data_IF_135234465748
#
_entry.id   IF_135234465748
#
_cell.length_a   1.000
_cell.length_b   1.000
_cell.length_c   1.000
_cell.angle_alpha   90.00
_cell.angle_beta   90.00
_cell.angle_gamma   90.00
#
_symmetry.space_group_name_H-M   'P 1'
#
loop_
_entity.id
_entity.type
_entity.pdbx_description
1 polymer ?
#
# COMPACT_ATOMS: atom_id res chain seq x y z
N UNK A 1 -16.54 -39.11 -23.55
CA UNK A 1 -15.93 -38.51 -24.30
C UNK A 1 -15.06 -37.17 -23.81
N UNK A 2 -13.48 -37.22 -23.73
CA UNK A 2 -13.23 -36.42 -23.93
C UNK A 2 -13.48 -35.33 -25.53
N UNK A 3 -13.77 -34.60 -25.76
CA UNK A 3 -13.88 -33.59 -26.68
C UNK A 3 -12.35 -33.46 -26.95
N UNK A 4 -11.95 -33.75 -29.08
CA UNK A 4 -10.98 -33.42 -29.57
C UNK A 4 -10.52 -32.07 -29.09
N UNK A 5 -9.17 -32.09 -28.82
CA UNK A 5 -8.69 -30.91 -28.17
C UNK A 5 -8.84 -29.69 -29.01
N UNK A 6 -9.11 -29.69 -30.68
CA UNK A 6 -9.51 -28.51 -30.90
C UNK A 6 -10.53 -27.47 -31.20
N UNK A 7 -11.76 -28.67 -30.50
CA UNK A 7 -12.85 -27.94 -30.41
C UNK A 7 -12.67 -27.10 -28.91
N UNK A 8 -12.20 -27.85 -28.04
CA UNK A 8 -12.07 -27.35 -26.73
C UNK A 8 -11.49 -26.12 -26.44
N UNK A 9 -10.51 -25.67 -27.62
CA UNK A 9 -10.19 -24.41 -27.47
C UNK A 9 -10.32 -23.27 -28.71
N UNK A 10 -11.54 -22.96 -28.27
CA UNK A 10 -11.92 -21.88 -29.32
C UNK A 10 -11.88 -20.52 -28.41
N UNK A 11 -11.29 -19.43 -28.97
CA UNK A 11 -11.72 -17.69 -28.89
C UNK A 11 -12.80 -17.50 -29.09
N UNK A 12 -13.76 -17.41 -29.14
CA UNK A 12 -15.22 -16.69 -29.21
C UNK A 12 -16.05 -15.96 -28.25
N UNK A 13 -16.76 -15.08 -28.91
CA UNK A 13 -17.69 -14.04 -28.37
C UNK A 13 -16.69 -12.84 -27.61
N UNK A 14 -17.45 -12.15 -26.90
CA UNK A 14 -17.28 -11.00 -26.49
C UNK A 14 -16.46 -10.82 -25.08
N UNK A 15 -15.60 -9.93 -24.38
CA UNK A 15 -14.79 -10.20 -23.64
C UNK A 15 -15.64 -9.16 -22.54
N UNK A 16 -16.93 -9.30 -21.83
CA UNK A 16 -17.22 -8.26 -21.15
C UNK A 16 -16.36 -8.35 -19.88
N UNK A 17 -15.84 -9.10 -19.28
CA UNK A 17 -15.11 -8.60 -18.05
C UNK A 17 -14.17 -7.52 -18.30
N UNK A 18 -13.18 -8.27 -19.47
CA UNK A 18 -11.59 -7.00 -19.86
C UNK A 18 -12.62 -5.57 -20.24
N UNK A 19 -13.72 -5.51 -20.99
CA UNK A 19 -14.36 -4.16 -21.52
C UNK A 19 -14.71 -3.57 -20.16
N UNK A 20 -15.55 -4.56 -19.22
CA UNK A 20 -15.88 -3.48 -17.99
C UNK A 20 -14.48 -3.13 -17.05
N UNK A 21 -13.93 -3.95 -17.20
CA UNK A 21 -12.47 -2.89 -16.32
C UNK A 21 -11.68 -2.35 -17.11
N UNK A 22 -11.37 -2.00 -18.21
CA UNK A 22 -10.70 -0.79 -18.97
C UNK A 22 -11.70 0.05 -19.21
N UNK A 23 -13.45 -0.15 -19.14
CA UNK A 23 -14.13 1.22 -18.75
C UNK A 23 -13.91 1.77 -17.41
N UNK A 24 -14.15 0.70 -16.56
CA UNK A 24 -14.06 1.52 -15.07
C UNK A 24 -12.29 2.18 -14.99
N UNK A 25 -11.86 1.66 -15.61
CA UNK A 25 -10.07 2.56 -16.02
C UNK A 25 -10.38 3.32 -16.17
N UNK A 26 -10.58 3.82 -17.43
CA UNK A 26 -11.09 5.21 -18.18
C UNK A 26 -11.90 5.92 -17.40
N UNK A 27 -13.12 5.43 -16.82
CA UNK A 27 -13.92 6.44 -15.95
C UNK A 27 -12.90 6.84 -14.64
N UNK A 28 -12.34 6.12 -13.95
CA UNK A 28 -11.69 6.61 -12.80
C UNK A 28 -10.60 7.70 -13.08
N UNK A 29 -9.63 7.41 -13.98
CA UNK A 29 -8.86 8.28 -14.83
C UNK A 29 -9.68 9.25 -15.35
N UNK A 30 -10.48 9.47 -15.47
CA UNK A 30 -11.29 11.26 -16.28
C UNK A 30 -11.37 11.14 -14.69
N UNK A 31 -12.35 10.75 -13.64
CA UNK A 31 -12.93 11.76 -12.35
C UNK A 31 -11.28 11.80 -11.28
N UNK A 32 -10.36 11.30 -11.82
CA UNK A 32 -8.90 12.01 -10.95
C UNK A 32 -8.41 13.01 -11.97
N UNK A 33 -8.30 13.18 -12.95
CA UNK A 33 -7.40 13.97 -13.76
C UNK A 33 -8.86 15.35 -14.00
N UNK A 34 -9.92 14.73 -14.75
CA UNK A 34 -11.09 16.07 -15.31
C UNK A 34 -10.04 15.93 -16.82
N UNK A 35 -10.38 17.28 -17.62
CA UNK A 35 -9.33 17.58 -18.79
C UNK A 35 -7.86 17.66 -18.73
N UNK A 36 -7.24 17.47 -17.39
CA UNK A 36 -6.02 17.19 -17.55
C UNK A 36 -5.10 15.88 -18.23
N UNK A 37 -4.04 16.24 -18.69
CA UNK A 37 -3.27 15.37 -19.61
C UNK A 37 -2.08 14.47 -18.59
N UNK A 38 -2.59 14.58 -17.12
CA UNK A 38 -2.27 13.61 -15.99
C UNK A 38 -2.67 13.72 -14.49
N UNK A 39 -2.56 12.99 -13.64
CA UNK A 39 -2.98 12.99 -12.11
C UNK A 39 -2.14 13.43 -11.23
N UNK A 40 -2.04 14.45 -10.29
CA UNK A 40 -1.32 14.70 -9.56
C UNK A 40 -1.14 14.05 -8.48
N UNK A 41 -0.31 13.45 -7.92
CA UNK A 41 0.01 12.55 -6.92
C UNK A 41 -0.86 12.90 -5.41
N UNK A 42 -1.06 13.61 -4.93
CA UNK A 42 -1.79 13.96 -4.15
C UNK A 42 -3.53 13.24 -4.44
N UNK A 43 -3.89 13.47 -5.46
CA UNK A 43 -5.21 12.93 -6.15
C UNK A 43 -5.25 11.92 -6.51
N UNK A 44 -3.76 10.92 -6.74
CA UNK A 44 -3.87 9.42 -6.92
C UNK A 44 -3.60 8.88 -5.85
N UNK A 45 -3.00 9.14 -4.54
CA UNK A 45 -3.64 9.10 -3.16
C UNK A 45 -4.51 8.88 -2.67
N UNK A 46 -5.37 9.72 -2.69
CA UNK A 46 -6.66 10.47 -2.54
C UNK A 46 -7.80 8.87 -3.22
N UNK A 47 -7.43 8.80 -4.85
CA UNK A 47 -8.23 7.76 -5.57
C UNK A 47 -7.74 6.54 -4.73
N UNK A 48 -7.25 6.12 -4.23
CA UNK A 48 -6.55 4.97 -4.41
C UNK A 48 -5.33 3.99 -4.19
N UNK A 49 -3.87 4.99 -4.99
CA UNK A 49 -2.88 4.26 -5.24
C UNK A 49 -2.05 3.92 -4.01
N UNK A 50 -1.38 2.46 -4.26
CA UNK A 50 -0.96 1.90 -3.09
C UNK A 50 0.07 2.58 -2.85
N UNK A 51 0.22 3.18 -1.14
CA UNK A 51 0.93 3.26 -0.47
C UNK A 51 1.05 2.40 0.88
N UNK A 52 2.20 2.21 1.01
CA UNK A 52 2.40 1.03 2.27
C UNK A 52 2.00 1.58 3.52
N UNK A 53 2.06 2.99 3.43
CA UNK A 53 1.79 3.51 4.89
C UNK A 53 0.63 3.83 4.89
N UNK A 54 0.00 4.09 4.12
CA UNK A 54 -1.68 3.85 4.49
C UNK A 54 -2.09 3.07 4.60
N UNK A 55 -1.93 1.50 4.09
CA UNK A 55 -2.15 0.43 4.22
C UNK A 55 -2.11 0.02 5.79
N UNK A 56 -1.17 -0.02 6.08
CA UNK A 56 -0.24 0.03 7.59
C UNK A 56 -0.79 0.21 8.62
N UNK A 57 -0.72 1.86 8.69
CA UNK A 57 -0.95 3.12 9.22
C UNK A 57 -2.55 3.15 9.59
N UNK A 58 -3.20 2.90 8.40
CA UNK A 58 -4.88 3.69 8.62
C UNK A 58 -5.52 2.48 8.02
N UNK A 59 -4.98 1.38 7.72
CA UNK A 59 -5.54 0.05 7.17
C UNK A 59 -6.71 0.43 6.28
N UNK A 60 -5.91 0.97 5.36
CA UNK A 60 -6.88 1.30 3.49
C UNK A 60 -6.58 0.36 3.06
N UNK A 61 -6.98 -1.06 3.43
CA UNK A 61 -7.01 -2.10 2.63
C UNK A 61 -7.67 -2.16 1.29
N UNK A 62 -8.59 -1.43 0.71
CA UNK A 62 -9.24 -1.31 -0.37
C UNK A 62 -8.40 -0.50 -1.20
N UNK A 63 -6.86 -0.09 -1.18
CA UNK A 63 -6.21 0.25 -2.03
C UNK A 63 -5.55 -0.66 -2.33
N UNK A 64 -5.27 -2.11 -2.12
CA UNK A 64 -4.51 -3.19 -2.78
C UNK A 64 -5.80 -3.70 -3.65
N UNK A 65 -6.75 -3.40 -3.67
CA UNK A 65 -7.71 -3.56 -5.06
C UNK A 65 -7.48 -2.26 -6.30
N UNK A 66 -8.10 -1.18 -5.29
CA UNK A 66 -8.35 0.38 -6.70
C UNK A 66 -7.07 0.69 -6.90
N UNK A 67 -5.93 0.34 -6.53
CA UNK A 67 -4.66 1.32 -6.87
C UNK A 67 -4.41 0.36 -8.19
N UNK A 68 -4.91 -1.05 -8.75
CA UNK A 68 -4.69 -1.71 -10.15
C UNK A 68 -5.69 -1.04 -11.14
N UNK A 69 -6.57 -0.03 -10.60
CA UNK A 69 -7.71 0.46 -11.41
C UNK A 69 -6.57 1.99 -12.13
N UNK A 70 -6.15 2.56 -11.41
CA UNK A 70 -5.79 4.26 -11.51
C UNK A 70 -4.69 3.63 -12.51
N UNK A 71 -4.31 5.35 -12.83
CA UNK A 71 -3.81 6.02 -14.41
C UNK A 71 -3.05 6.63 -13.95
N UNK A 72 -1.96 7.34 -14.15
CA UNK A 72 -1.15 8.87 -14.04
C UNK A 72 -1.81 9.57 -14.74
N UNK A 73 -1.83 8.52 -15.96
CA UNK A 73 -1.89 9.33 -17.14
C UNK A 73 -2.54 8.89 -18.35
N UNK A 74 -3.29 9.22 -19.43
CA UNK A 74 -3.66 8.51 -20.97
C UNK A 74 -2.93 7.41 -21.78
N UNK A 75 -1.34 7.65 -21.72
CA UNK A 75 -0.86 6.95 -22.27
C UNK A 75 -0.43 5.80 -21.25
N UNK A 76 0.02 5.46 -20.35
CA UNK A 76 -0.11 4.69 -19.47
C UNK A 76 -1.31 4.13 -19.55
N UNK A 77 -2.44 4.46 -19.10
CA UNK A 77 -3.83 3.56 -20.14
C UNK A 77 -3.82 2.91 -20.87
N UNK A 78 -3.22 3.36 -21.74
CA UNK A 78 -3.33 3.01 -23.22
C UNK A 78 -2.34 1.75 -23.59
N UNK A 79 -1.34 1.65 -22.96
CA UNK A 79 -0.21 0.53 -22.53
C UNK A 79 -0.90 -0.69 -21.84
N UNK A 80 -1.61 -0.51 -20.97
CA UNK A 80 -2.06 -1.76 -20.11
C UNK A 80 -3.08 -1.90 -20.74
N UNK A 81 -3.87 -1.21 -21.66
CA UNK A 81 -5.53 -1.36 -21.84
C UNK A 81 -5.08 -2.65 -23.23
N UNK A 82 -4.03 -2.36 -24.17
CA UNK A 82 -3.16 -3.21 -24.81
C UNK A 82 -3.33 -4.48 -24.48
N UNK A 83 -1.93 -4.66 -23.49
CA UNK A 83 -2.01 -5.71 -23.29
C UNK A 83 -3.20 -6.64 -22.51
N UNK A 84 -4.17 -5.76 -22.07
CA UNK A 84 -5.05 -6.83 -21.14
C UNK A 84 -6.16 -6.81 -22.45
N UNK A 85 -6.18 -6.38 -23.77
CA UNK A 85 -7.11 -6.57 -24.82
C UNK A 85 -7.30 -7.63 -25.49
N UNK A 86 -5.39 -7.57 -25.87
CA UNK A 86 -5.01 -8.39 -27.11
C UNK A 86 -4.87 -9.89 -25.82
N UNK A 87 -3.79 -10.27 -24.51
CA UNK A 87 -4.12 -11.20 -24.15
C UNK A 87 -4.25 -12.00 -23.33
N UNK A 88 -5.27 -10.50 -22.35
CA UNK A 88 -6.57 -10.80 -21.65
C UNK A 88 -8.31 -11.32 -21.91
N UNK A 89 -8.22 -10.39 -22.93
CA UNK A 89 -9.79 -10.57 -24.01
C UNK A 89 -9.16 -11.86 -24.61
N UNK A 90 -8.38 -12.38 -24.64
CA UNK A 90 -8.21 -14.11 -25.32
C UNK A 90 -8.47 -14.80 -24.56
N UNK A 91 -7.67 -14.64 -23.60
CA UNK A 91 -7.85 -15.58 -22.22
C UNK A 91 -9.65 -15.70 -21.44
N UNK A 92 -10.24 -14.49 -21.43
CA UNK A 92 -11.28 -14.49 -20.99
C UNK A 92 -12.23 -15.38 -21.63
N UNK A 93 -12.21 -15.18 -23.33
CA UNK A 93 -12.58 -15.61 -23.87
C UNK A 93 -12.49 -17.77 -24.17
N UNK A 94 -11.37 -18.07 -23.89
CA UNK A 94 -10.60 -19.16 -24.07
C UNK A 94 -11.10 -20.10 -22.56
N UNK A 95 -11.05 -19.78 -21.69
CA UNK A 95 -11.48 -19.98 -19.87
C UNK A 95 -12.48 -20.11 -19.84
N UNK A 96 -13.41 -20.06 -18.69
CA UNK A 96 -14.40 -20.55 -18.16
C UNK A 96 -14.41 -18.48 -17.49
N UNK A 97 -15.68 -18.16 -17.27
CA UNK A 97 -15.58 -16.99 -16.83
C UNK A 97 -15.96 -16.55 -15.10
N UNK A 98 -15.95 -17.63 -14.70
CA UNK A 98 -15.22 -17.38 -13.24
C UNK A 98 -14.12 -17.49 -12.61
N UNK A 99 -13.72 -18.75 -13.87
CA UNK A 99 -11.91 -18.51 -13.66
C UNK A 99 -10.72 -17.49 -14.02
N UNK A 100 -11.78 -16.49 -15.27
CA UNK A 100 -11.59 -15.16 -15.49
C UNK A 100 -11.25 -14.20 -14.56
N UNK A 101 -12.44 -13.98 -13.71
CA UNK A 101 -12.95 -13.05 -12.87
C UNK A 101 -12.05 -13.52 -11.67
N UNK A 102 -11.80 -15.09 -10.79
CA UNK A 102 -10.94 -14.91 -10.03
C UNK A 102 -9.67 -14.90 -10.29
N UNK A 103 -8.88 -14.92 -11.38
CA UNK A 103 -7.58 -14.58 -12.36
C UNK A 103 -7.12 -13.21 -12.12
N UNK A 104 -8.54 -12.51 -12.16
CA UNK A 104 -8.34 -10.54 -11.90
C UNK A 104 -8.26 -10.68 -10.70
N UNK A 105 -9.20 -10.38 -9.86
CA UNK A 105 -9.10 -10.56 -8.56
C UNK A 105 -7.58 -10.89 -7.65
N UNK A 106 -7.23 -11.87 -7.88
CA UNK A 106 -6.17 -12.43 -7.19
C UNK A 106 -4.67 -11.83 -7.90
N UNK A 107 -4.52 -11.59 -9.17
CA UNK A 107 -3.45 -11.07 -9.86
C UNK A 107 -3.25 -9.90 -9.19
N UNK A 108 -4.70 -9.02 -9.11
CA UNK A 108 -4.56 -7.48 -8.60
C UNK A 108 -4.36 -7.60 -7.65
N UNK A 109 -4.88 -8.24 -6.53
CA UNK A 109 -3.94 -8.81 -5.20
C UNK A 109 -2.60 -9.05 -4.75
N UNK A 110 -2.33 -10.25 -5.36
CA UNK A 110 -1.01 -10.57 -5.62
C UNK A 110 0.07 -9.47 -5.98
N UNK A 111 -0.31 -8.37 -6.86
CA UNK A 111 0.25 -7.54 -7.36
C UNK A 111 0.59 -6.13 -6.47
N UNK A 112 -0.81 -6.23 -5.52
CA UNK A 112 -0.67 -4.85 -4.65
C UNK A 112 0.42 -5.51 -3.47
N UNK A 113 0.16 -6.37 -3.27
CA UNK A 113 0.74 -7.86 -1.58
C UNK A 113 2.31 -7.47 -1.87
N UNK A 114 2.70 -8.07 -3.10
CA UNK A 114 4.11 -8.29 -3.35
C UNK A 114 4.43 -6.79 -3.43
N UNK A 115 4.35 -6.33 -3.70
CA UNK A 115 4.64 -4.23 -4.14
C UNK A 115 4.71 -4.19 -2.50
N UNK A 116 3.63 -4.18 -1.58
CA UNK A 116 3.59 -3.15 -0.59
C UNK A 116 4.50 -4.47 0.35
N UNK A 117 5.09 -4.75 0.21
CA UNK A 117 6.41 -6.06 0.97
C UNK A 117 7.76 -5.80 0.18
N UNK A 118 8.06 -5.98 -0.85
CA UNK A 118 9.06 -5.63 -1.77
C UNK A 118 9.32 -4.11 -1.96
N UNK A 119 8.35 -2.90 -1.80
CA UNK A 119 8.84 -1.57 -2.39
C UNK A 119 7.95 -0.48 -1.56
N UNK A 120 8.46 0.40 -1.26
CA UNK A 120 8.15 1.60 -0.13
C UNK A 120 7.68 2.44 -1.31
N UNK A 121 7.75 2.46 -2.87
CA UNK A 121 7.03 3.38 -3.85
C UNK A 121 5.80 3.35 -3.91
N UNK A 122 5.09 4.32 -4.19
CA UNK A 122 3.52 4.55 -4.34
C UNK A 122 3.77 3.66 -6.15
N UNK A 123 2.61 3.01 -5.62
CA UNK A 123 2.61 1.90 -6.84
C UNK A 123 0.60 2.35 -7.77
N UNK A 124 0.47 1.77 -8.92
CA UNK A 124 -0.84 2.29 -9.69
C UNK A 124 -0.83 1.69 -10.92
N UNK A 125 -1.96 0.98 -11.49
CA UNK A 125 -1.96 0.77 -12.78
C UNK A 125 -2.56 -0.75 -13.14
N UNK A 126 -2.91 -0.97 -13.73
CA UNK A 126 -2.95 -2.50 -14.48
C UNK A 126 -2.14 -3.35 -14.84
N UNK A 127 -0.76 -2.73 -14.55
CA UNK A 127 0.48 -3.28 -15.39
C UNK A 127 0.58 -4.65 -15.09
N UNK A 128 0.25 -4.73 -13.58
CA UNK A 128 1.09 -6.05 -12.62
C UNK A 128 -0.34 -7.43 -12.74
N UNK A 129 -1.38 -7.09 -13.01
CA UNK A 129 -3.05 -7.87 -13.58
C UNK A 129 -2.29 -8.06 -14.67
N UNK A 130 -1.91 -6.96 -15.51
CA UNK A 130 -1.36 -7.79 -16.89
C UNK A 130 -0.20 -8.44 -16.99
N UNK A 131 0.45 -8.81 -16.20
CA UNK A 131 1.71 -9.43 -16.41
C UNK A 131 0.91 -10.97 -15.78
N UNK A 132 0.17 -10.71 -14.57
CA UNK A 132 -0.60 -12.33 -14.01
C UNK A 132 -1.31 -12.88 -15.46
N UNK A 133 -1.67 -12.28 -16.32
CA UNK A 133 -2.93 -12.48 -17.31
C UNK A 133 -2.07 -13.51 -18.51
N UNK A 134 -0.55 -12.45 -18.48
CA UNK A 134 0.66 -12.91 -19.48
C UNK A 134 0.82 -14.81 -18.52
N UNK A 135 1.39 -14.69 -17.25
CA UNK A 135 1.86 -15.49 -16.77
C UNK A 135 0.45 -16.69 -16.60
N UNK A 136 -0.58 -16.54 -16.79
CA UNK A 136 -1.58 -17.24 -16.58
C UNK A 136 -1.69 -17.95 -18.42
N UNK A 137 -1.31 -16.82 -19.17
CA UNK A 137 -2.12 -17.20 -20.36
C UNK A 137 -0.76 -18.56 -20.71
N UNK A 138 0.59 -18.11 -20.42
CA UNK A 138 1.59 -19.00 -20.59
C UNK A 138 1.23 -20.61 -19.99
N UNK A 139 1.08 -19.98 -18.70
CA UNK A 139 1.25 -21.80 -17.93
C UNK A 139 -0.18 -22.52 -17.94
N UNK A 140 -1.37 -21.73 -18.55
CA UNK A 140 -2.56 -22.70 -19.45
C UNK A 140 -2.28 -23.09 -20.67
N UNK A 141 -1.95 -22.29 -21.53
CA UNK A 141 -0.72 -23.17 -22.91
C UNK A 141 -0.61 -24.12 -22.61
N UNK A 142 0.56 -23.89 -21.71
CA UNK A 142 1.60 -25.11 -21.64
C UNK A 142 0.52 -26.63 -21.11
N UNK A 143 0.37 -26.11 -20.03
CA UNK A 143 -0.38 -27.24 -19.19
C UNK A 143 -1.91 -27.97 -19.86
N UNK A 144 -2.14 -27.48 -21.11
CA UNK A 144 -3.58 -27.51 -21.82
C UNK A 144 -2.94 -28.09 -23.20
N UNK A 145 -1.83 -27.63 -23.45
CA UNK A 145 -0.88 -28.42 -24.63
C UNK A 145 -1.98 -27.53 -26.03
N UNK A 146 -1.93 -26.45 -25.90
CA UNK A 146 -2.68 -25.05 -26.87
C UNK A 146 -1.24 -25.23 -27.95
N UNK A 147 -1.99 -25.68 -29.48
CA UNK A 147 -1.29 -25.81 -30.75
C UNK A 147 -1.85 -24.85 -31.90
N UNK A 148 -0.97 -24.51 -32.95
CA UNK A 148 -1.47 -23.62 -33.82
C UNK A 148 -1.11 -22.43 -33.33
N UNK A 149 -2.11 -21.94 -34.10
CA UNK A 149 -1.85 -20.42 -34.38
C UNK A 149 -2.44 -19.68 -32.36
N UNK A 150 -3.11 -20.09 -31.98
CA UNK A 150 -2.86 -20.34 -30.68
C UNK A 150 -1.85 -20.23 -29.12
N UNK A 151 -0.95 -20.28 -30.32
CA UNK A 151 0.62 -20.47 -29.43
C UNK A 151 0.83 -19.12 -29.39
N UNK A 152 0.76 -17.87 -29.99
CA UNK A 152 0.59 -16.88 -29.86
C UNK A 152 0.20 -15.84 -28.82
N UNK A 153 -1.16 -16.41 -28.68
CA UNK A 153 -1.73 -15.87 -26.86
C UNK A 153 -1.39 -16.60 -25.91
N UNK A 154 -1.18 -18.13 -26.23
CA UNK A 154 -0.94 -19.13 -24.97
C UNK A 154 0.11 -20.07 -24.85
N UNK A 155 0.32 -20.78 -23.77
CA UNK A 155 1.79 -21.11 -23.93
C UNK A 155 3.11 -20.03 -24.06
N UNK A 156 4.28 -21.31 -24.17
CA UNK A 156 5.78 -20.87 -24.15
C UNK A 156 6.38 -19.52 -25.06
N UNK A 157 5.43 -19.28 -25.84
CA UNK A 157 5.92 -18.40 -27.36
C UNK A 157 5.53 -17.09 -26.37
N UNK A 158 4.37 -16.83 -25.52
CA UNK A 158 4.50 -15.58 -24.67
C UNK A 158 6.09 -15.05 -24.20
N UNK A 159 6.41 -16.21 -23.94
CA UNK A 159 7.70 -16.05 -22.68
C UNK A 159 8.71 -14.90 -22.98
N UNK A 160 9.34 -14.82 -24.64
CA UNK A 160 10.18 -14.19 -24.67
C UNK A 160 9.52 -12.25 -24.66
N UNK A 161 8.06 -12.20 -24.85
CA UNK A 161 7.77 -11.01 -25.15
C UNK A 161 7.32 -10.56 -23.48
N UNK A 162 7.60 -11.53 -22.76
CA UNK A 162 6.82 -11.61 -21.20
C UNK A 162 8.19 -10.80 -20.32
N UNK A 163 9.22 -11.25 -20.80
CA UNK A 163 10.87 -10.93 -20.55
C UNK A 163 11.17 -10.02 -20.99
N UNK A 164 11.26 -9.71 -22.31
CA UNK A 164 11.13 -7.99 -22.60
C UNK A 164 10.20 -7.06 -21.82
N UNK A 165 9.18 -7.24 -21.58
CA UNK A 165 8.87 -6.15 -21.04
C UNK A 165 8.81 -6.03 -19.53
N UNK A 166 9.44 -7.27 -18.88
CA UNK A 166 9.89 -7.15 -17.26
C UNK A 166 11.07 -6.68 -17.41
N UNK A 167 11.89 -6.53 -18.06
CA UNK A 167 13.58 -6.28 -18.71
C UNK A 167 13.32 -4.96 -18.67
N UNK A 168 12.38 -4.29 -19.92
CA UNK A 168 12.30 -2.95 -19.96
C UNK A 168 11.79 -2.05 -18.59
N UNK A 169 11.13 -2.72 -17.59
CA UNK A 169 10.98 -2.44 -16.57
C UNK A 169 11.77 -2.05 -15.22
N UNK A 170 12.75 -2.80 -14.83
CA UNK A 170 13.85 -2.95 -14.62
C UNK A 170 14.62 -1.79 -14.82
N UNK A 171 15.08 -0.96 -13.30
CA UNK A 171 15.69 0.08 -13.73
C UNK A 171 14.86 1.70 -13.87
N UNK A 172 13.70 1.41 -14.71
CA UNK A 172 12.64 2.33 -14.98
C UNK A 172 12.55 3.06 -13.74
N UNK A 173 12.56 4.58 -13.38
CA UNK A 173 12.10 5.05 -12.40
C UNK A 173 10.48 5.39 -12.55
N UNK A 174 9.68 4.98 -11.43
CA UNK A 174 8.00 4.78 -11.80
C UNK A 174 7.64 3.40 -12.19
N UNK A 175 8.27 2.52 -12.02
CA UNK A 175 7.75 1.19 -12.77
C UNK A 175 8.14 0.14 -11.22
N UNK A 176 6.76 -0.25 -10.83
CA UNK A 176 7.11 -1.21 -9.58
C UNK A 176 7.22 -2.51 -10.39
N UNK A 177 8.46 -2.81 -10.30
CA UNK A 177 8.88 -4.43 -10.42
C UNK A 177 8.60 -5.61 -9.88
N UNK A 178 8.40 -4.98 -8.67
CA UNK A 178 7.71 -6.13 -7.01
C UNK A 178 6.54 -6.35 -7.12
N UNK A 179 5.71 -5.08 -7.59
CA UNK A 179 3.91 -5.21 -8.29
C UNK A 179 4.04 -6.46 -9.41
N UNK A 180 4.81 -6.11 -10.89
CA UNK A 180 4.77 -6.59 -11.92
C UNK A 180 5.00 -8.28 -11.72
N UNK A 181 6.35 -8.88 -10.62
CA UNK A 181 6.72 -10.12 -10.16
C UNK A 181 5.34 -10.67 -9.79
N UNK A 182 4.65 -10.06 -8.51
CA UNK A 182 3.65 -10.72 -7.96
C UNK A 182 2.24 -10.83 -8.69
N UNK A 183 1.97 -9.89 -9.57
CA UNK A 183 0.79 -10.14 -10.22
C UNK A 183 1.90 -11.20 -11.66
N UNK A 184 2.71 -11.62 -12.16
CA UNK A 184 3.02 -12.58 -12.72
C UNK A 184 3.30 -13.88 -11.97
N UNK A 185 3.74 -14.26 -10.86
CA UNK A 185 3.79 -15.05 -9.75
C UNK A 185 2.38 -15.90 -9.72
N UNK A 186 1.59 -15.39 -9.06
CA UNK A 186 0.23 -15.52 -9.11
C UNK A 186 -0.43 -15.94 -10.27
N UNK A 187 -0.48 -14.94 -11.65
CA UNK A 187 -1.43 -15.84 -12.58
C UNK A 187 -0.90 -16.78 -13.41
N UNK A 188 0.94 -16.94 -12.80
CA UNK A 188 1.52 -18.64 -13.69
C UNK A 188 1.04 -19.49 -12.43
N UNK A 189 0.57 -19.56 -11.27
CA UNK A 189 0.09 -20.43 -10.35
C UNK A 189 -1.04 -20.66 -10.77
N UNK A 190 -2.15 -19.65 -10.86
CA UNK A 190 -3.61 -19.84 -10.88
C UNK A 190 -3.93 -20.67 -12.76
N UNK A 191 -2.61 -20.15 -13.53
CA UNK A 191 -2.83 -20.41 -15.23
C UNK A 191 -2.69 -21.94 -14.94
N UNK A 192 -1.92 -22.70 -14.06
CA UNK A 192 -1.87 -24.01 -14.07
C UNK A 192 -3.11 -24.89 -13.63
N UNK A 193 -3.81 -24.51 -13.47
CA UNK A 193 -5.78 -24.64 -12.72
C UNK A 193 -6.82 -23.99 -13.73
N UNK A 194 -6.58 -23.19 -14.87
CA UNK A 194 -7.70 -22.71 -15.65
C UNK A 194 -8.29 -23.77 -16.48
N UNK A 195 -9.17 -23.64 -16.55
CA UNK A 195 -9.97 -24.78 -17.38
C UNK A 195 -10.52 -24.06 -18.83
N UNK A 196 -10.27 -24.73 -19.78
CA UNK A 196 -10.91 -24.17 -21.02
C UNK A 196 -12.79 -24.31 -21.12
N UNK A 197 -13.39 -23.01 -21.29
CA UNK A 197 -14.51 -22.90 -21.57
C UNK A 197 -15.48 -23.68 -21.68
N UNK A 198 -15.23 -24.74 -23.24
CA UNK A 198 -16.21 -25.47 -23.68
C UNK A 198 -15.70 -27.09 -23.10
N UNK A 199 -14.17 -27.14 -21.99
CA UNK A 199 -14.41 -28.66 -21.32
C UNK A 199 -15.67 -29.31 -20.53
N UNK A 200 -15.70 -30.14 -20.54
CA UNK A 200 -16.87 -31.03 -19.35
C UNK A 200 -16.00 -31.84 -18.60
N UNK A 201 -16.77 -31.38 -17.89
CA UNK A 201 -15.79 -32.54 -16.11
C UNK A 201 -15.14 -32.25 -15.19
N UNK A 202 -14.31 -30.49 -15.24
CA UNK A 202 -13.73 -30.12 -14.32
C UNK A 202 -13.68 -29.11 -13.33
N UNK A 203 -14.46 -29.32 -12.35
CA UNK A 203 -15.40 -29.08 -11.68
C UNK A 203 -14.27 -29.38 -10.50
N UNK A 204 -12.90 -30.12 -10.49
CA UNK A 204 -11.74 -30.29 -9.31
C UNK A 204 -10.84 -29.33 -9.46
N UNK A 205 -10.59 -28.53 -11.23
CA UNK A 205 -9.55 -27.83 -11.46
C UNK A 205 -9.99 -26.75 -10.89
N UNK A 206 -11.47 -26.24 -11.42
CA UNK A 206 -11.95 -24.84 -10.49
C UNK A 206 -12.38 -24.81 -9.20
N UNK A 207 -12.27 -26.02 -8.74
CA UNK A 207 -11.65 -26.25 -7.25
C UNK A 207 -10.57 -25.57 -6.38
N UNK A 208 -9.44 -26.11 -7.51
CA UNK A 208 -7.93 -25.84 -6.79
C UNK A 208 -7.53 -24.61 -7.17
N UNK A 209 -8.22 -24.28 -8.49
CA UNK A 209 -8.38 -22.89 -8.12
C UNK A 209 -8.69 -21.74 -7.34
N UNK A 210 -10.23 -22.11 -7.12
CA UNK A 210 -10.29 -21.21 -5.96
C UNK A 210 -9.85 -21.45 -4.74
N UNK A 211 -9.10 -22.65 -4.46
CA UNK A 211 -8.31 -22.77 -3.10
C UNK A 211 -6.84 -22.25 -3.37
N UNK A 212 -6.28 -22.15 -4.28
CA UNK A 212 -4.94 -21.79 -4.18
C UNK A 212 -5.17 -19.95 -4.66
N UNK A 213 -6.31 -19.52 -5.04
CA UNK A 213 -7.24 -18.02 -5.04
C UNK A 213 -6.97 -18.18 -3.37
N UNK A 214 -8.33 -18.63 -3.14
CA UNK A 214 -8.33 -18.58 -1.16
C UNK A 214 -7.10 -18.66 -0.57
N UNK A 215 -6.13 -19.58 -0.55
CA UNK A 215 -4.74 -19.44 0.25
C UNK A 215 -3.87 -18.38 0.39
N UNK A 216 -4.04 -18.02 -1.12
CA UNK A 216 -3.44 -16.31 -1.12
C UNK A 216 -4.18 -15.04 -0.84
N UNK A 217 -5.85 -15.12 -0.99
CA UNK A 217 -6.69 -14.48 0.03
C UNK A 217 -6.46 -14.67 1.69
N UNK A 218 -6.46 -15.72 1.72
CA UNK A 218 -6.14 -16.10 3.26
C UNK A 218 -4.59 -15.64 4.26
N UNK A 219 -3.64 -15.21 3.21
CA UNK A 219 -2.52 -14.83 3.18
C UNK A 219 -2.38 -13.38 3.74
N UNK A 220 -2.79 -13.14 2.33
CA UNK A 220 -3.55 -11.81 2.22
C UNK A 220 -4.19 -10.96 3.63
N UNK A 221 -5.37 -12.03 3.90
CA UNK A 221 -5.99 -11.13 4.90
C UNK A 221 -5.41 -11.13 5.74
N UNK A 222 -4.32 -12.31 6.53
CA UNK A 222 -3.72 -12.34 7.45
C UNK A 222 -2.62 -11.36 7.75
N UNK A 223 -2.01 -10.69 6.55
CA UNK A 223 -1.01 -9.29 6.66
C UNK A 223 -2.29 -8.00 6.74
N UNK A 224 -3.26 -8.41 6.41
CA UNK A 224 -4.23 -7.07 6.65
C UNK A 224 -4.83 -6.90 7.41
N UNK A 225 -5.60 -8.15 7.85
CA UNK A 225 -6.80 -7.90 9.18
C UNK A 225 -6.38 -7.93 10.44
N UNK A 226 -4.86 -7.54 10.06
CA UNK A 226 -4.09 -7.15 11.30
C UNK A 226 -4.03 -5.82 12.12
N UNK A 227 -4.30 -5.71 13.35
CA UNK A 227 -5.25 -4.64 13.49
C UNK A 227 -5.52 -3.24 12.70
N UNK A 228 -6.75 -2.29 12.64
CA UNK A 228 -6.41 -0.59 12.51
C UNK A 228 -5.74 0.75 13.45
N UNK A 229 -4.52 -0.61 13.80
CA UNK A 229 -3.59 0.29 14.93
C UNK A 229 -2.24 -0.32 14.22
N UNK A 230 -1.38 0.78 13.90
CA UNK A 230 -0.25 0.95 13.34
C UNK A 230 0.72 -0.31 13.76
N UNK A 231 1.53 -1.41 13.14
CA UNK A 231 2.11 -2.27 14.30
C UNK A 231 3.72 -1.23 14.69
N UNK A 232 3.99 -1.49 15.48
CA UNK A 232 5.83 -1.16 15.92
C UNK A 232 6.66 -1.84 15.51
N UNK A 233 7.45 -1.19 14.93
CA UNK A 233 8.42 -2.22 14.65
C UNK A 233 10.20 -2.22 15.34
N UNK A 234 10.74 -1.89 15.30
CA UNK A 234 12.03 -2.16 16.67
C UNK A 234 12.20 -1.15 16.97
N UNK A 235 12.90 -1.12 18.31
CA UNK A 235 13.40 -0.21 18.77
C UNK A 235 14.70 0.89 17.82
N UNK A 236 14.33 2.21 17.66
CA UNK A 236 15.01 3.26 17.36
C UNK A 236 15.97 4.05 18.14
N UNK A 237 17.40 4.49 18.45
CA UNK A 237 18.12 4.98 18.94
C UNK A 237 18.11 6.62 18.32
N UNK A 238 17.91 7.23 19.67
CA UNK A 238 18.17 8.51 19.75
C UNK A 238 18.88 9.17 20.30
N UNK A 239 19.08 10.71 20.33
CA UNK A 239 19.79 11.33 21.15
C UNK A 239 19.81 10.78 23.07
N UNK A 240 20.97 10.75 23.45
CA UNK A 240 21.16 10.53 24.77
C UNK A 240 21.20 8.83 25.18
N UNK A 241 21.10 8.17 23.92
CA UNK A 241 20.49 6.25 24.12
C UNK A 241 19.34 6.70 24.44
N UNK A 242 18.57 7.49 24.17
CA UNK A 242 16.73 6.94 24.10
C UNK A 242 16.77 6.26 23.12
N UNK A 243 15.73 5.14 23.24
CA UNK A 243 14.93 4.25 22.33
C UNK A 243 13.68 4.26 22.51
N UNK A 244 13.02 4.25 21.34
CA UNK A 244 11.56 4.42 21.32
C UNK A 244 11.32 3.27 20.25
N UNK A 245 10.03 2.38 19.99
CA UNK A 245 9.49 1.95 18.89
C UNK A 245 9.27 3.10 17.41
N UNK A 246 9.71 3.07 16.76
CA UNK A 246 8.51 3.60 15.52
C UNK A 246 7.30 2.68 14.95
N UNK A 247 6.43 3.07 14.26
CA UNK A 247 5.53 2.46 13.38
C UNK A 247 6.45 1.34 12.18
N UNK A 248 5.67 0.54 11.70
CA UNK A 248 6.47 -0.37 10.54
C UNK A 248 6.46 0.72 9.35
N UNK A 249 7.89 0.70 8.83
CA UNK A 249 8.18 1.45 7.55
C UNK A 249 8.46 2.78 7.34
N UNK A 250 8.41 3.59 8.82
CA UNK A 250 8.43 4.83 8.86
C UNK A 250 9.95 4.91 8.83
N UNK A 251 10.43 6.27 8.33
CA UNK A 251 11.78 6.70 7.83
C UNK A 251 12.36 8.13 8.88
N UNK A 252 13.74 8.13 9.02
CA UNK A 252 13.98 8.98 9.55
C UNK A 252 13.67 10.11 8.81
N UNK A 253 13.10 11.50 9.64
CA UNK A 253 12.95 12.89 8.46
C UNK A 253 13.83 13.26 9.21
N UNK A 254 14.35 13.98 10.50
CA UNK A 254 15.12 14.84 10.65
C UNK A 254 15.55 14.36 12.43
N UNK A 255 16.88 15.37 12.37
CA UNK A 255 17.52 14.90 13.60
C UNK A 255 18.17 16.42 13.84
N UNK A 256 18.11 16.45 15.29
CA UNK A 256 18.85 17.97 16.06
C UNK A 256 19.89 16.69 17.35
N UNK A 257 20.38 17.70 18.02
CA UNK A 257 21.04 17.18 19.36
C UNK A 257 19.87 16.78 20.18
N UNK A 258 19.25 17.45 20.45
CA UNK A 258 17.95 17.15 21.05
C UNK A 258 16.96 16.30 20.86
N UNK A 259 16.96 16.08 19.31
CA UNK A 259 15.51 15.18 19.00
C UNK A 259 15.77 14.50 17.56
N UNK A 260 15.04 13.39 17.58
CA UNK A 260 14.91 12.81 16.79
C UNK A 260 13.41 12.32 16.05
N UNK A 261 12.98 12.73 14.56
CA UNK A 261 11.75 12.62 14.13
C UNK A 261 12.04 11.28 13.02
N UNK A 262 10.75 10.79 12.61
CA UNK A 262 10.21 10.10 11.59
C UNK A 262 8.94 10.33 11.54
N UNK A 263 8.57 9.96 9.67
CA UNK A 263 7.44 9.94 9.09
C UNK A 263 7.07 9.02 8.23
N UNK A 264 5.74 8.45 7.75
CA UNK A 264 5.87 7.49 6.79
C UNK A 264 6.19 7.70 5.33
N UNK A 265 7.08 8.99 5.51
CA UNK A 265 7.59 9.27 3.81
C UNK A 265 6.44 10.03 2.89
N UNK A 266 5.05 10.08 3.29
CA UNK A 266 4.10 11.06 2.62
C UNK A 266 4.02 12.39 3.06
N UNK A 267 3.77 13.10 2.03
CA UNK A 267 3.39 14.33 1.95
C UNK A 267 1.98 14.86 2.00
N UNK A 268 1.60 16.22 2.61
CA UNK A 268 0.86 16.65 2.62
C UNK A 268 -0.28 16.42 3.56
N UNK A 269 -1.62 15.99 3.36
CA UNK A 269 -2.91 15.26 3.91
C UNK A 269 -2.61 14.18 4.10
N UNK A 270 -1.58 13.58 3.58
CA UNK A 270 -0.70 11.94 3.89
C UNK A 270 -0.18 11.90 4.80
N UNK A 271 0.88 12.50 5.46
CA UNK A 271 2.23 12.78 6.47
C UNK A 271 1.71 12.81 7.37
N UNK A 272 2.46 11.58 8.11
CA UNK A 272 2.46 11.57 9.65
C UNK A 272 3.67 11.17 10.30
N UNK A 273 3.62 11.77 11.58
CA UNK A 273 5.29 11.79 11.49
C UNK A 273 5.46 11.41 13.01
N UNK A 274 6.58 11.37 13.71
CA UNK A 274 7.02 11.36 15.57
C UNK A 274 7.79 11.40 15.60
N UNK A 275 8.13 12.71 16.25
CA UNK A 275 9.28 13.18 17.16
C UNK A 275 9.58 13.32 18.55
N UNK A 276 10.65 12.62 18.76
CA UNK A 276 10.79 12.53 20.14
C UNK A 276 12.01 13.69 20.66
N UNK A 277 11.56 14.18 21.65
CA UNK A 277 12.39 15.62 21.95
C UNK A 277 12.91 15.52 23.64
N UNK A 278 14.10 15.57 23.43
CA UNK A 278 15.08 15.78 25.38
C UNK A 278 14.77 16.69 25.64
N UNK A 279 14.37 17.23 26.50
CA UNK A 279 13.77 18.48 27.12
C UNK A 279 15.09 18.41 27.94
N UNK A 280 15.59 20.15 28.38
CA UNK A 280 16.34 20.71 28.91
C UNK A 280 16.31 20.09 30.63
N UNK A 281 16.49 20.25 31.25
CA UNK A 281 16.61 20.18 32.89
C UNK A 281 15.31 21.32 33.42
N UNK A 282 14.28 20.98 34.13
CA UNK A 282 13.26 21.78 34.33
C UNK A 282 13.29 21.25 35.72
N UNK A 283 12.53 22.21 36.90
CA UNK A 283 12.26 22.42 37.90
C UNK A 283 10.88 22.33 38.53
N UNK A 284 10.19 21.95 39.42
CA UNK A 284 8.56 22.65 39.94
C UNK A 284 7.61 22.53 38.87
N UNK A 285 7.01 24.04 39.02
CA UNK A 285 5.63 24.25 38.04
C UNK A 285 6.47 24.39 36.40
N UNK A 286 8.19 24.65 36.24
CA UNK A 286 8.29 24.53 34.80
C UNK A 286 8.05 23.12 34.27
N UNK A 287 8.12 22.49 34.78
CA UNK A 287 8.01 20.86 34.16
C UNK A 287 6.67 19.85 33.93
N UNK A 288 5.43 20.97 34.26
CA UNK A 288 3.98 20.48 33.59
C UNK A 288 3.95 19.72 32.20
N UNK A 289 3.28 18.62 32.30
CA UNK A 289 3.70 18.44 31.44
C UNK A 289 2.62 19.43 29.97
N UNK A 290 1.51 19.87 30.04
CA UNK A 290 1.07 20.84 29.05
C UNK A 290 2.53 21.82 28.49
N UNK A 291 2.86 22.22 30.01
CA UNK A 291 3.80 23.38 29.15
C UNK A 291 5.33 22.91 28.11
N UNK A 292 5.49 21.46 28.62
CA UNK A 292 6.53 21.00 27.91
C UNK A 292 6.18 20.61 26.13
N UNK A 293 5.05 19.84 26.32
CA UNK A 293 4.39 19.50 25.29
C UNK A 293 4.19 21.10 24.47
N UNK A 294 3.67 22.13 25.16
CA UNK A 294 3.35 23.75 24.19
C UNK A 294 4.56 24.28 23.66
N UNK A 295 5.71 24.01 24.48
CA UNK A 295 6.72 24.71 24.40
C UNK A 295 7.30 23.90 22.88
N UNK A 296 7.31 22.44 23.33
CA UNK A 296 7.89 21.40 22.20
C UNK A 296 6.92 22.03 20.54
N UNK A 297 5.79 21.98 20.87
CA UNK A 297 4.89 22.04 19.71
C UNK A 297 5.62 23.30 19.07
N UNK A 298 5.53 24.37 19.71
CA UNK A 298 5.53 26.10 19.21
C UNK A 298 7.45 25.83 19.02
N UNK A 299 8.52 25.12 19.54
CA UNK A 299 10.02 25.44 18.85
C UNK A 299 10.05 24.10 17.80
N UNK A 300 9.42 23.00 17.61
CA UNK A 300 9.20 22.14 16.67
C UNK A 300 8.58 22.01 15.55
N UNK A 301 7.02 22.52 16.34
CA UNK A 301 5.72 22.44 14.62
C UNK A 301 6.64 23.09 13.65
N UNK A 302 7.18 24.11 13.52
CA UNK A 302 7.80 24.66 12.14
C UNK A 302 8.83 23.99 11.54
N UNK A 303 9.35 23.06 12.34
CA UNK A 303 10.29 22.03 11.70
C UNK A 303 9.48 20.45 10.77
N UNK A 304 8.40 20.84 11.44
CA UNK A 304 7.35 19.35 11.15
C UNK A 304 6.70 19.77 10.08
N UNK A 305 6.48 21.19 9.89
CA UNK A 305 5.88 21.59 8.75
C UNK A 305 6.67 21.40 7.73
N UNK A 306 6.45 20.74 6.75
CA UNK A 306 6.56 20.37 5.39
C UNK A 306 5.30 21.07 4.28
N UNK A 307 4.54 21.42 4.93
CA UNK A 307 3.19 21.94 4.63
C UNK A 307 2.50 23.41 4.97
N UNK A 308 2.88 24.06 4.46
CA UNK A 308 2.94 25.75 4.73
C UNK A 308 3.33 26.43 6.02
N UNK A 309 2.83 27.30 6.08
CA UNK A 309 2.79 28.07 7.55
C UNK A 309 1.58 27.56 7.93
N UNK A 310 1.90 27.35 9.34
CA UNK A 310 0.89 27.00 10.32
C UNK A 310 -0.36 28.17 10.58
N UNK A 311 -1.21 28.07 10.35
CA UNK A 311 -2.71 29.17 10.59
C UNK A 311 -3.03 29.34 12.23
N UNK A 312 -3.46 28.03 12.82
CA UNK A 312 -3.61 28.07 14.10
C UNK A 312 -3.25 26.72 14.73
N UNK A 313 -3.06 26.77 16.04
CA UNK A 313 -2.83 25.64 17.01
C UNK A 313 -4.03 25.09 17.45
N UNK A 314 -4.72 24.43 18.04
CA UNK A 314 -5.93 24.44 19.02
C UNK A 314 -5.32 23.16 19.95
N UNK A 315 -5.19 23.22 21.02
CA UNK A 315 -4.32 22.14 22.13
C UNK A 315 -5.89 21.91 23.36
N UNK A 316 -6.28 20.61 23.69
CA UNK A 316 -6.98 19.93 24.19
C UNK A 316 -6.40 20.14 25.72
N UNK A 317 -7.24 19.24 26.39
CA UNK A 317 -6.80 19.43 28.09
C UNK A 317 -5.70 18.23 27.87
N UNK A 318 -4.74 18.19 29.18
CA UNK A 318 -3.83 17.21 29.35
C UNK A 318 -4.40 16.02 30.37
N UNK A 319 -4.01 14.73 29.38
CA UNK A 319 -5.23 13.35 30.04
C UNK A 319 -3.84 12.41 30.55
N UNK A 320 -4.06 11.50 31.47
CA UNK A 320 -2.97 10.85 31.77
C UNK A 320 -2.75 9.67 30.84
N UNK A 321 -1.50 9.33 30.61
CA UNK A 321 -1.59 8.41 29.37
C UNK A 321 -1.67 6.46 29.96
N UNK A 322 -2.70 6.06 29.20
CA UNK A 322 -2.61 4.55 29.80
C UNK A 322 -1.26 3.80 29.71
N UNK A 323 -0.60 3.00 30.61
CA UNK A 323 0.26 2.42 30.76
C UNK A 323 1.55 2.87 30.62
N UNK A 324 2.01 4.23 30.74
CA UNK A 324 3.50 4.69 30.95
C UNK A 324 2.71 5.38 32.61
N UNK A 325 3.57 5.03 33.00
CA UNK A 325 3.65 5.85 34.58
C UNK A 325 4.45 6.97 34.72
N UNK A 326 3.99 8.40 35.25
CA UNK A 326 4.22 9.61 35.17
C UNK A 326 4.20 10.33 33.10
N UNK A 327 3.61 9.66 32.88
CA UNK A 327 3.09 10.39 31.55
C UNK A 327 1.59 11.14 31.44
N UNK A 328 1.37 11.96 30.50
CA UNK A 328 0.42 12.97 30.05
C UNK A 328 -0.03 12.92 28.77
N UNK A 329 -1.11 12.79 28.28
CA UNK A 329 -0.81 13.42 26.59
C UNK A 329 -1.88 14.45 26.37
N UNK A 330 -1.23 15.23 25.45
CA UNK A 330 -2.55 16.86 25.05
C UNK A 330 -2.73 16.07 23.80
N UNK A 331 -3.64 16.33 23.10
CA UNK A 331 -4.38 15.98 21.63
C UNK A 331 -4.97 17.33 21.02
N UNK A 332 -4.67 17.79 20.00
CA UNK A 332 -5.26 18.95 19.29
C UNK A 332 -5.12 19.05 17.64
N UNK A 333 -5.82 20.13 17.43
CA UNK A 333 -5.65 20.28 15.88
C UNK A 333 -4.58 21.52 15.38
N UNK A 334 -4.48 21.13 14.40
CA UNK A 334 -3.49 22.10 13.60
C UNK A 334 -4.15 22.37 11.98
N UNK A 335 -4.47 23.86 12.15
CA UNK A 335 -4.65 24.22 10.60
C UNK A 335 -3.49 24.80 9.68
N UNK A 336 -3.54 24.01 8.58
CA UNK A 336 -2.51 24.87 7.83
C UNK A 336 -3.24 24.94 6.40
N UNK A 337 -2.30 25.31 5.46
CA UNK A 337 -2.96 25.93 4.27
C UNK A 337 -3.35 24.44 3.53
N UNK A 338 -2.42 23.37 3.66
CA UNK A 338 -3.15 21.99 2.64
C UNK A 338 -3.82 21.60 3.67
N UNK A 339 -4.63 22.01 4.54
CA UNK A 339 -6.28 21.26 5.67
C UNK A 339 -5.47 21.20 6.90
N UNK A 340 -6.10 20.52 7.87
CA UNK A 340 -6.14 20.01 9.06
C UNK A 340 -5.01 18.87 8.92
N UNK A 341 -4.39 19.05 10.60
CA UNK A 341 -3.90 17.84 10.99
C UNK A 341 -3.95 17.12 12.66
N UNK A 342 -4.47 16.38 12.80
CA UNK A 342 -4.34 15.99 14.39
C UNK A 342 -2.74 15.94 14.80
N UNK A 343 -2.76 16.49 15.90
CA UNK A 343 -1.46 16.72 16.85
C UNK A 343 -1.89 15.84 17.90
N UNK A 344 -0.74 15.05 18.34
CA UNK A 344 -1.55 14.22 19.66
C UNK A 344 0.23 14.15 20.30
N UNK A 345 0.58 14.75 21.31
CA UNK A 345 1.86 14.94 22.32
C UNK A 345 1.62 14.14 23.30
N UNK A 346 2.62 13.37 23.82
CA UNK A 346 2.93 12.83 25.18
C UNK A 346 4.47 13.54 25.86
N UNK A 347 4.24 14.09 27.28
CA UNK A 347 5.18 14.13 28.03
C UNK A 347 5.57 13.07 29.14
N UNK A 348 7.11 12.43 29.48
CA UNK A 348 7.00 11.47 29.99
C UNK A 348 7.98 12.59 31.10
N UNK A 349 7.85 12.10 32.13
CA UNK A 349 8.53 12.81 32.84
C UNK A 349 9.43 11.35 33.64
N UNK A 350 10.72 11.63 33.81
CA UNK A 350 11.47 10.45 33.95
C UNK A 350 12.91 10.81 34.22
N UNK A 351 13.66 10.70 35.32
CA UNK A 351 14.95 10.78 35.89
C UNK A 351 15.91 10.20 34.60
N UNK A 352 16.71 11.25 34.15
CA UNK A 352 17.32 12.23 33.81
C UNK A 352 16.88 13.62 33.77
N UNK A 353 16.10 13.41 32.72
CA UNK A 353 15.62 14.35 31.79
C UNK A 353 14.26 14.06 31.12
N UNK A 354 12.98 15.02 31.53
CA UNK A 354 11.99 14.75 30.75
C UNK A 354 12.14 14.16 29.43
N UNK A 355 11.29 14.13 28.38
CA UNK A 355 10.81 13.43 27.45
C UNK A 355 9.45 13.52 26.71
N UNK A 356 9.45 14.78 25.57
CA UNK A 356 7.85 14.80 24.92
C UNK A 356 8.30 14.35 23.66
N UNK A 357 7.37 13.51 23.47
CA UNK A 357 6.92 12.68 21.86
C UNK A 357 5.67 13.48 21.49
N UNK A 358 6.15 13.83 20.27
CA UNK A 358 4.75 14.47 19.14
C UNK A 358 4.82 13.79 18.34
N UNK A 359 3.22 13.50 17.94
CA UNK A 359 2.89 12.74 16.75
C UNK A 359 1.77 13.04 16.25
N UNK A 360 2.18 13.60 14.78
CA UNK A 360 1.53 14.29 13.54
C UNK A 360 1.05 13.08 13.04
N UNK A 361 -0.46 13.42 12.80
CA UNK A 361 -1.85 13.09 12.02
C UNK A 361 -2.76 13.32 11.04
N UNK A 362 -3.16 12.89 9.77
CA UNK A 362 -4.10 13.55 9.31
C UNK A 362 -5.43 13.77 10.62
N UNK A 363 -6.47 14.06 10.06
CA UNK A 363 -7.82 13.88 11.24
C UNK A 363 -8.10 12.76 11.71
N UNK A 364 -8.22 11.77 10.77
CA UNK A 364 -8.92 10.61 10.80
C UNK A 364 -7.90 9.65 11.80
N UNK A 365 -6.62 10.15 12.25
CA UNK A 365 -5.41 9.01 12.65
C UNK A 365 -5.90 8.34 14.31
N UNK A 366 -5.45 7.36 14.36
CA UNK A 366 -5.48 6.68 15.54
C UNK A 366 -5.07 7.49 17.01
N UNK A 367 -5.68 7.84 17.46
CA UNK A 367 -5.89 8.55 19.02
C UNK A 367 -4.71 7.23 19.96
N UNK A 368 -4.95 5.92 19.69
CA UNK A 368 -4.01 5.01 20.82
C UNK A 368 -2.50 5.35 20.18
N UNK A 369 -2.22 5.66 18.63
CA UNK A 369 -1.11 5.33 18.70
C UNK A 369 0.06 6.13 19.41
N UNK A 370 -0.07 7.56 19.82
CA UNK A 370 0.66 7.94 21.01
C UNK A 370 1.29 7.36 21.95
N UNK A 371 -0.35 6.78 22.88
CA UNK A 371 0.33 5.86 24.04
C UNK A 371 0.78 4.57 23.93
N UNK A 372 0.89 3.99 22.48
CA UNK A 372 1.59 2.65 22.63
C UNK A 372 2.90 3.26 22.36
N UNK A 373 3.25 4.15 21.42
CA UNK A 373 4.69 4.73 21.38
C UNK A 373 4.86 5.44 22.80
N UNK A 374 4.50 5.82 23.17
CA UNK A 374 5.07 6.02 24.57
C UNK A 374 5.30 5.30 26.04
N UNK A 375 4.34 4.40 25.98
CA UNK A 375 4.67 2.81 26.86
C UNK A 375 6.16 2.14 26.03
N UNK A 376 6.67 2.24 24.92
CA UNK A 376 7.94 2.05 24.76
C UNK A 376 8.82 2.54 24.93
N UNK A 377 8.91 3.92 25.32
CA UNK A 377 9.98 4.77 25.37
C UNK A 377 10.97 4.52 26.58
N UNK A 378 12.26 4.05 26.36
CA UNK A 378 13.42 3.74 27.65
C UNK A 378 14.90 4.66 27.28
N UNK A 379 15.12 4.46 28.95
CA UNK A 379 16.84 5.30 28.75
C UNK A 379 18.14 4.49 28.97
N UNK A 380 19.01 4.27 28.43
CA UNK A 380 19.94 3.57 28.62
C UNK A 380 20.15 3.17 29.79
N UNK A 381 20.37 1.57 29.82
CA UNK A 381 20.82 0.68 31.30
C UNK A 381 19.48 0.51 32.32
N UNK A 382 18.25 0.63 31.56
CA UNK A 382 16.63 0.40 32.19
C UNK A 382 16.06 -0.22 31.61
N UNK A 383 16.11 -1.55 31.25
CA UNK A 383 15.20 -2.64 30.21
C UNK A 383 14.24 -3.14 31.20
#
# INVERSE_FOLDING_TARGET
MRPAAPEAFAIGGVPWVTISLLLAAVCILFAAAGWRSGVALPSLLLYGAKATPLILDRGETWRLFAANLLHKDPLHLAFNAFALWNVGGALERAVRPADYLALLIFTALGTTLVSAIGADSISLGASGMAFGVLGASATFGWRRGVRGTLRSYFGLRIVPWLLALFAAGLGSAGVDNWGHGGGLLTGALFGCFLSPRRWPGEAAASRLAAAAGALIGTLSLGVVAAPALPALGQFRQGPAALELKMPLGWRRAANSPSSFSYSNGLTGAFRSSATLIQEGPCRGHLCTCERLVRGALESDLWRLADIGRFKRVQLGEASPVRGAARAARVDGLIDGEDGQAKVSAACISRDPAPVTLVVLQPPGGSSTLIERMAATVSWPGKR
#
